data_IF_852174008595
#
_entry.id   IF_852174008595
#
_cell.length_a   1.000
_cell.length_b   1.000
_cell.length_c   1.000
_cell.angle_alpha   90.00
_cell.angle_beta   90.00
_cell.angle_gamma   90.00
#
_symmetry.space_group_name_H-M   'P 1'
#
loop_
_entity.id
_entity.type
_entity.pdbx_description
1 polymer ?
#
# COMPACT_ATOMS: atom_id res chain seq x y z
N UNK A 1 11.13 13.22 5.18
CA UNK A 1 10.20 14.09 4.41
C UNK A 1 10.92 15.16 4.03
N UNK A 2 11.69 16.43 4.74
CA UNK A 2 11.93 17.68 3.84
C UNK A 2 13.52 17.21 3.27
N UNK A 3 13.94 16.42 3.61
CA UNK A 3 15.41 16.15 3.13
C UNK A 3 15.03 15.38 1.54
N UNK A 4 13.77 14.92 1.42
CA UNK A 4 13.39 14.87 -0.14
C UNK A 4 12.84 15.37 -0.89
N UNK A 5 12.09 16.35 -0.05
CA UNK A 5 11.58 17.89 -0.69
C UNK A 5 12.51 18.75 -1.01
N UNK A 6 13.42 19.34 -0.04
CA UNK A 6 14.74 20.15 -0.66
C UNK A 6 15.23 19.42 -1.96
N UNK A 7 15.56 18.34 -2.08
CA UNK A 7 16.08 17.59 -3.05
C UNK A 7 15.63 17.17 -4.05
N UNK A 8 14.29 17.37 -4.52
CA UNK A 8 13.67 17.04 -5.69
C UNK A 8 13.82 17.16 -6.54
N UNK A 9 13.73 16.07 -7.66
CA UNK A 9 14.46 16.22 -8.85
C UNK A 9 13.14 16.03 -9.67
N UNK A 10 12.65 16.40 -10.81
CA UNK A 10 11.94 16.45 -12.29
C UNK A 10 11.64 14.70 -12.66
N UNK A 11 10.25 14.58 -12.33
CA UNK A 11 9.53 13.07 -12.14
C UNK A 11 9.20 12.57 -13.59
N UNK A 12 9.65 12.18 -14.78
CA UNK A 12 8.74 11.20 -15.40
C UNK A 12 8.31 10.65 -15.02
N UNK A 13 6.61 10.87 -15.74
CA UNK A 13 5.54 10.01 -15.26
C UNK A 13 5.34 9.00 -16.73
N UNK A 14 5.60 9.02 -17.25
CA UNK A 14 5.23 8.23 -18.59
C UNK A 14 6.14 6.72 -18.33
N UNK A 15 5.13 5.72 -18.46
CA UNK A 15 6.02 4.30 -18.93
C UNK A 15 5.46 3.60 -19.66
N UNK A 16 6.17 3.02 -20.32
CA UNK A 16 6.57 2.30 -21.61
C UNK A 16 5.69 0.78 -21.35
N UNK A 17 4.60 0.39 -20.90
CA UNK A 17 4.19 -0.59 -20.05
C UNK A 17 2.67 -1.14 -20.69
N UNK A 18 1.93 -2.30 -21.16
CA UNK A 18 0.92 -2.52 -21.71
C UNK A 18 -0.01 -2.70 -20.59
N UNK A 19 -0.28 -2.61 -20.10
CA UNK A 19 -0.85 -2.74 -18.56
C UNK A 19 -0.95 -1.21 -17.16
N UNK A 20 -1.74 -0.47 -17.58
CA UNK A 20 -2.09 0.76 -16.72
C UNK A 20 -2.97 1.94 -17.33
N UNK A 21 -2.99 3.04 -16.70
CA UNK A 21 -3.87 4.03 -17.12
C UNK A 21 -2.90 4.69 -18.49
N UNK A 22 -3.75 4.72 -19.38
CA UNK A 22 -2.81 5.35 -20.46
C UNK A 22 -2.69 7.02 -20.63
N UNK A 23 -1.77 7.54 -20.74
CA UNK A 23 -2.33 9.07 -20.69
C UNK A 23 -3.05 10.03 -22.06
N UNK A 24 -3.58 10.92 -21.01
CA UNK A 24 -4.72 11.28 -21.58
C UNK A 24 -4.49 12.44 -22.58
N UNK A 25 -3.31 12.48 -23.06
CA UNK A 25 -2.80 13.19 -24.21
C UNK A 25 -2.90 12.78 -25.54
N UNK A 26 -3.29 13.84 -26.66
CA UNK A 26 -3.33 13.80 -27.86
C UNK A 26 -2.37 14.35 -28.60
N UNK A 27 -1.92 14.07 -29.70
CA UNK A 27 -1.08 14.78 -30.97
C UNK A 27 -2.07 14.67 -32.10
N UNK A 28 -2.22 16.08 -33.00
CA UNK A 28 -2.07 16.02 -34.23
C UNK A 28 -1.44 16.92 -34.45
N UNK A 29 -0.16 16.48 -35.36
CA UNK A 29 1.04 17.08 -36.46
C UNK A 29 1.62 17.99 -35.03
N UNK A 30 1.70 19.20 -34.79
CA UNK A 30 2.78 19.73 -33.69
C UNK A 30 1.52 19.95 -32.65
N UNK A 31 0.53 19.76 -32.70
CA UNK A 31 -1.01 20.08 -31.31
C UNK A 31 -1.23 19.45 -30.96
N UNK A 32 -0.89 19.64 -29.13
CA UNK A 32 -1.09 18.42 -28.25
C UNK A 32 -2.35 19.49 -27.17
N UNK A 33 -3.13 18.15 -27.15
CA UNK A 33 -4.54 18.43 -26.13
C UNK A 33 -4.45 17.25 -25.21
N UNK A 34 -4.56 18.20 -24.13
CA UNK A 34 -4.92 16.98 -22.77
C UNK A 34 -6.56 17.19 -22.31
N UNK A 35 -6.74 15.52 -22.21
CA UNK A 35 -8.02 15.33 -22.44
C UNK A 35 -8.70 13.63 -22.21
N UNK A 36 -9.62 13.02 -21.49
CA UNK A 36 -10.36 12.19 -21.77
C UNK A 36 -10.70 11.56 -23.29
N UNK A 37 -11.08 12.29 -23.38
CA UNK A 37 -11.56 12.28 -25.29
C UNK A 37 -10.45 13.23 -26.04
N UNK A 38 -10.40 12.37 -27.27
CA UNK A 38 -10.40 13.42 -28.46
C UNK A 38 -10.51 14.94 -28.70
N UNK A 39 -10.38 15.53 -29.36
CA UNK A 39 -10.84 17.04 -30.19
C UNK A 39 -12.18 16.86 -31.05
N UNK A 40 -13.07 17.01 -31.18
CA UNK A 40 -14.07 16.45 -32.57
C UNK A 40 -13.57 16.43 -33.56
N UNK A 41 -12.63 18.03 -33.89
CA UNK A 41 -12.40 17.83 -35.14
C UNK A 41 -10.74 17.80 -35.48
N UNK A 42 -10.14 16.76 -36.60
CA UNK A 42 -8.91 16.60 -36.98
C UNK A 42 -9.05 14.90 -36.38
N UNK A 43 -8.05 14.84 -37.19
CA UNK A 43 -7.15 12.89 -36.83
C UNK A 43 -6.63 12.98 -35.59
N UNK A 44 -6.66 12.49 -34.15
CA UNK A 44 -5.46 12.64 -33.16
C UNK A 44 -5.41 11.17 -33.01
N UNK A 45 -4.02 11.23 -32.50
CA UNK A 45 -3.38 10.37 -31.97
C UNK A 45 -2.92 9.87 -30.37
N UNK A 46 -3.73 9.46 -29.80
CA UNK A 46 -3.70 9.02 -27.78
C UNK A 46 -1.80 8.94 -27.61
N UNK A 47 -1.28 9.54 -27.21
CA UNK A 47 0.02 9.03 -26.63
C UNK A 47 -0.06 7.32 -26.26
N UNK A 48 0.86 6.99 -26.61
CA UNK A 48 1.15 5.36 -26.16
C UNK A 48 1.14 4.73 -24.93
N UNK A 49 2.02 5.45 -24.26
CA UNK A 49 2.44 5.40 -22.90
C UNK A 49 1.86 5.20 -21.58
N UNK A 50 1.35 4.52 -20.81
CA UNK A 50 0.83 4.40 -19.32
C UNK A 50 1.37 5.75 -18.26
N UNK A 51 0.63 5.89 -17.69
CA UNK A 51 1.27 6.71 -16.50
C UNK A 51 2.11 5.90 -15.40
N UNK A 52 2.70 6.36 -14.35
CA UNK A 52 3.76 5.73 -13.39
C UNK A 52 2.70 5.36 -12.25
N UNK A 53 2.64 4.45 -11.80
CA UNK A 53 1.78 3.87 -11.10
C UNK A 53 1.53 4.83 -9.62
N UNK A 54 2.56 5.94 -9.14
CA UNK A 54 2.78 6.92 -7.86
C UNK A 54 1.60 7.94 -8.63
N UNK A 55 1.74 8.31 -9.67
CA UNK A 55 0.75 9.17 -10.62
C UNK A 55 -0.41 8.74 -9.98
N UNK A 56 -0.96 7.88 -10.44
CA UNK A 56 -2.40 7.48 -10.00
C UNK A 56 -2.52 7.03 -8.60
N UNK A 57 -1.54 6.56 -7.20
CA UNK A 57 -1.64 6.28 -6.37
C UNK A 57 -1.69 7.34 -5.39
N UNK A 58 -1.01 8.35 -5.66
CA UNK A 58 -1.22 9.73 -4.93
C UNK A 58 -2.75 10.24 -4.37
N UNK A 59 -3.87 9.89 -5.60
CA UNK A 59 -5.24 10.17 -5.32
C UNK A 59 -5.67 9.58 -4.44
N UNK A 60 -4.92 8.46 -4.02
CA UNK A 60 -6.08 7.66 -2.73
C UNK A 60 -6.59 8.40 -1.52
N UNK A 61 -6.10 9.38 -1.00
CA UNK A 61 -7.02 9.80 0.70
C UNK A 61 -7.83 10.33 0.22
N UNK A 62 -8.28 11.19 -1.28
CA UNK A 62 -9.08 11.36 -1.73
C UNK A 62 -10.27 10.86 -2.90
N UNK A 63 -9.65 10.14 -3.79
CA UNK A 63 -10.32 9.58 -4.56
C UNK A 63 -11.13 8.12 -4.27
N UNK A 64 -10.65 8.03 -3.11
CA UNK A 64 -11.53 6.69 -2.19
C UNK A 64 -12.42 7.23 -1.76
N UNK A 65 -12.65 8.18 -1.47
CA UNK A 65 -13.76 9.50 -1.05
C UNK A 65 -14.57 9.93 -1.91
N UNK A 66 -14.86 9.19 -3.09
CA UNK A 66 -15.12 9.97 -4.10
C UNK A 66 -15.05 11.18 -4.96
N UNK A 67 -13.78 11.76 -4.97
CA UNK A 67 -13.41 12.93 -5.60
C UNK A 67 -13.17 12.28 -7.36
N UNK A 68 -13.44 12.97 -8.19
CA UNK A 68 -14.08 14.25 -8.33
C UNK A 68 -15.70 15.02 -8.04
N UNK A 69 -16.10 13.78 -8.23
CA UNK A 69 -17.82 13.71 -8.44
C UNK A 69 -18.58 13.78 -7.58
N UNK A 70 -18.15 13.20 -6.04
CA UNK A 70 -19.00 13.38 -4.89
C UNK A 70 -18.09 13.53 -3.86
N UNK A 71 -18.59 14.57 -3.33
CA UNK A 71 -17.39 15.47 -1.74
C UNK A 71 -18.25 14.97 -0.60
N UNK A 72 -19.32 14.40 -0.57
CA UNK A 72 -19.87 13.79 1.10
C UNK A 72 -18.89 13.22 1.79
N UNK A 73 -18.33 12.27 1.45
CA UNK A 73 -17.60 11.50 1.92
C UNK A 73 -16.25 12.61 2.41
N UNK A 74 -15.75 12.95 1.46
CA UNK A 74 -14.24 14.11 1.68
C UNK A 74 -14.66 14.94 2.49
N UNK A 75 -15.66 15.75 2.58
CA UNK A 75 -16.02 16.78 3.75
C UNK A 75 -16.31 15.90 5.21
N UNK A 76 -16.83 14.72 5.08
CA UNK A 76 -16.87 14.17 6.53
C UNK A 76 -15.51 12.96 7.00
N UNK A 77 -14.86 12.45 6.10
CA UNK A 77 -13.44 11.66 6.30
C UNK A 77 -12.25 12.33 6.21
N UNK A 78 -11.87 13.62 5.30
CA UNK A 78 -10.84 14.48 4.80
C UNK A 78 -10.68 15.13 5.99
N UNK A 79 -9.11 15.74 6.31
CA UNK A 79 -8.31 14.51 6.61
C UNK A 79 -8.35 13.68 6.90
N UNK A 80 -7.59 11.98 7.19
CA UNK A 80 -7.77 11.14 8.16
C UNK A 80 -7.15 11.54 8.88
N UNK A 81 -7.10 10.28 10.26
CA UNK A 81 -6.00 10.60 11.00
C UNK A 81 -4.53 9.58 11.22
N UNK A 82 -4.66 8.94 10.46
CA UNK A 82 -3.62 7.80 10.49
C UNK A 82 -3.51 7.45 9.14
N UNK A 83 -1.76 7.43 8.71
CA UNK A 83 -1.85 6.67 7.41
C UNK A 83 -0.80 5.39 8.11
N UNK A 84 -1.01 4.66 7.40
CA UNK A 84 -0.29 3.15 8.08
C UNK A 84 0.48 3.05 6.54
N UNK A 85 2.18 2.96 6.37
CA UNK A 85 2.83 2.43 5.46
C UNK A 85 4.18 1.64 6.06
N UNK A 86 4.52 1.10 4.83
CA UNK A 86 6.48 0.58 4.57
C UNK A 86 7.43 2.10 4.91
N UNK A 87 8.45 2.36 5.58
CA UNK A 87 9.18 3.32 5.50
C UNK A 87 9.89 3.75 3.83
N UNK A 88 9.69 2.48 3.10
CA UNK A 88 10.40 2.79 2.01
C UNK A 88 9.58 3.19 0.94
N UNK A 89 8.23 3.59 1.23
CA UNK A 89 7.72 4.36 0.15
C UNK A 89 7.17 5.85 0.34
N UNK A 90 7.83 6.03 1.97
CA UNK A 90 7.93 7.73 2.42
C UNK A 90 8.36 8.61 0.93
N UNK A 91 8.68 8.76 0.55
CA UNK A 91 9.26 9.61 -0.99
C UNK A 91 8.22 9.35 -1.84
N UNK A 92 7.89 7.93 -2.31
CA UNK A 92 7.46 7.49 -3.81
C UNK A 92 5.40 7.38 -3.53
N UNK A 93 5.17 7.66 -2.42
CA UNK A 93 3.68 7.41 -1.69
C UNK A 93 3.50 8.59 -1.23
N UNK A 94 3.91 8.87 0.23
CA UNK A 94 3.24 9.62 1.10
C UNK A 94 3.51 11.01 0.70
N UNK A 95 5.04 10.92 0.21
CA UNK A 95 5.31 12.96 0.08
C UNK A 95 4.53 13.07 -0.98
N UNK A 96 3.97 12.17 -2.04
CA UNK A 96 3.07 12.42 -3.39
C UNK A 96 1.66 12.37 -3.07
N UNK A 97 1.15 11.63 -1.91
CA UNK A 97 -0.32 12.01 -1.23
C UNK A 97 -0.17 13.59 -0.80
N UNK A 98 0.92 14.16 0.39
CA UNK A 98 0.92 15.40 0.56
C UNK A 98 0.75 16.27 -0.66
N UNK A 99 1.47 16.24 -1.59
CA UNK A 99 1.90 16.87 -2.81
C UNK A 99 0.19 17.07 -3.26
N UNK A 100 -0.32 15.94 -3.48
CA UNK A 100 -1.91 15.90 -4.40
C UNK A 100 -2.68 16.42 -3.84
N UNK A 101 -2.97 16.62 -2.19
CA UNK A 101 -3.79 16.60 -1.12
C UNK A 101 -3.62 18.28 -0.62
N UNK A 102 -2.62 18.69 -1.00
CA UNK A 102 -2.68 20.08 -0.81
C UNK A 102 -2.85 20.91 -1.70
N UNK A 103 -2.39 20.15 -3.28
CA UNK A 103 -2.83 20.94 -4.57
C UNK A 103 -4.69 20.88 -4.77
N UNK A 104 -5.13 19.92 -4.64
CA UNK A 104 -6.49 19.60 -4.76
C UNK A 104 -7.16 19.92 -3.69
N UNK A 105 -7.15 19.45 -2.54
CA UNK A 105 -7.96 20.01 -0.97
C UNK A 105 -7.63 20.89 -0.71
N UNK A 106 -6.24 21.31 -0.46
CA UNK A 106 -5.67 22.54 -0.20
C UNK A 106 -5.09 22.18 1.76
N UNK A 107 -5.39 21.26 1.51
CA UNK A 107 -5.21 20.54 3.09
C UNK A 107 -4.12 19.49 3.16
N UNK A 108 -3.77 18.95 4.19
CA UNK A 108 -2.22 17.98 4.02
C UNK A 108 -3.47 16.61 4.26
N UNK A 109 -3.53 15.34 3.42
CA UNK A 109 -4.31 14.19 4.22
C UNK A 109 -4.05 13.70 4.79
N UNK A 110 -3.25 13.88 5.98
CA UNK A 110 -3.39 12.60 7.00
C UNK A 110 -2.42 13.87 8.42
N UNK A 111 -3.03 13.49 9.38
CA UNK A 111 -2.22 13.53 10.71
C UNK A 111 -0.97 13.02 11.01
N UNK A 112 -0.83 11.89 10.92
CA UNK A 112 -0.20 10.93 11.20
C UNK A 112 0.48 10.11 10.32
N UNK A 113 1.53 9.45 10.56
CA UNK A 113 1.99 8.42 9.47
C UNK A 113 3.11 7.35 10.43
N UNK A 114 2.44 6.05 10.04
CA UNK A 114 2.88 5.24 11.29
C UNK A 114 3.64 4.53 10.52
N UNK A 115 5.32 4.28 10.45
CA UNK A 115 5.89 3.20 9.59
C UNK A 115 5.84 1.79 10.43
N UNK A 116 5.40 1.23 9.63
CA UNK A 116 5.53 -0.51 10.19
C UNK A 116 7.10 -0.96 9.48
N UNK A 117 7.28 -2.16 10.03
CA UNK A 117 8.76 -3.53 10.09
C UNK A 117 8.42 -3.60 8.69
N UNK A 118 9.05 -4.45 8.37
CA UNK A 118 9.40 -4.95 6.91
C UNK A 118 10.05 -6.75 7.60
N UNK A 119 9.37 -7.45 6.60
CA UNK A 119 9.72 -8.74 7.23
C UNK A 119 10.78 -9.02 6.17
N UNK A 120 11.70 -9.41 7.13
CA UNK A 120 13.14 -9.99 6.18
C UNK A 120 13.21 -11.34 6.53
N UNK A 121 14.14 -12.34 5.69
CA UNK A 121 14.25 -14.20 5.67
C UNK A 121 15.30 -14.24 6.72
N UNK A 122 15.72 -15.33 7.27
CA UNK A 122 16.12 -15.73 8.09
C UNK A 122 17.95 -15.17 8.13
N UNK A 123 18.39 -14.58 7.03
CA UNK A 123 19.42 -13.72 6.66
C UNK A 123 19.50 -12.45 6.72
N UNK A 124 18.42 -11.68 7.25
CA UNK A 124 18.44 -10.51 7.13
C UNK A 124 17.58 -9.34 6.47
N UNK A 125 18.22 -10.09 5.16
CA UNK A 125 17.49 -9.61 3.94
C UNK A 125 16.18 -9.17 3.61
N UNK A 126 16.02 -8.46 2.72
CA UNK A 126 14.04 -7.72 2.53
C UNK A 126 13.67 -8.90 1.63
N UNK A 127 12.58 -9.74 2.32
CA UNK A 127 11.64 -10.47 1.17
C UNK A 127 11.42 -9.95 -0.08
N UNK A 128 11.55 -10.32 -1.24
CA UNK A 128 11.27 -10.47 -2.51
C UNK A 128 10.89 -11.47 -3.23
N UNK A 129 10.49 -10.98 -4.49
CA UNK A 129 9.78 -12.40 -5.17
C UNK A 129 11.39 -12.49 -6.57
N UNK A 130 11.94 -11.66 -6.94
CA UNK A 130 12.63 -11.69 -7.38
C UNK A 130 14.00 -12.76 -6.92
N UNK A 131 14.25 -12.58 -5.24
CA UNK A 131 14.78 -13.52 -4.84
C UNK A 131 14.30 -14.69 -4.40
N UNK A 132 13.19 -14.85 -4.40
CA UNK A 132 12.48 -16.38 -4.13
C UNK A 132 12.68 -16.57 -2.87
N UNK A 133 12.94 -15.59 -2.30
CA UNK A 133 12.97 -15.76 -0.18
C UNK A 133 11.76 -15.45 0.44
N UNK A 134 11.05 -15.06 -0.18
CA UNK A 134 9.24 -15.20 0.48
C UNK A 134 8.31 -16.25 0.53
N UNK A 135 8.27 -16.94 1.75
CA UNK A 135 7.11 -18.01 1.41
C UNK A 135 6.34 -18.11 0.90
N UNK A 136 5.62 -19.03 0.59
CA UNK A 136 3.90 -18.72 -0.37
C UNK A 136 2.73 -18.58 0.90
N UNK A 137 2.21 -17.55 0.76
CA UNK A 137 1.11 -17.18 1.95
C UNK A 137 0.15 -18.00 2.23
N UNK A 138 -0.51 -18.49 1.45
CA UNK A 138 -1.37 -20.12 1.13
C UNK A 138 -0.81 -21.08 1.54
N UNK A 139 0.70 -21.50 1.42
CA UNK A 139 0.82 -22.85 1.87
C UNK A 139 1.43 -22.73 3.58
N UNK A 140 1.78 -21.27 3.88
CA UNK A 140 1.38 -20.98 5.34
C UNK A 140 0.02 -21.21 5.75
N UNK A 141 -0.67 -20.98 5.76
CA UNK A 141 -2.40 -20.51 5.83
C UNK A 141 -2.44 -22.14 5.70
N UNK A 142 -2.58 -23.25 5.01
CA UNK A 142 -2.85 -24.32 4.42
C UNK A 142 -2.19 -25.43 5.89
N UNK A 143 -0.86 -25.12 6.23
CA UNK A 143 0.19 -25.65 7.01
C UNK A 143 0.16 -25.40 8.24
N UNK A 144 -0.47 -23.73 8.67
CA UNK A 144 -0.14 -23.47 10.58
C UNK A 144 -1.56 -22.89 10.52
N UNK A 145 -2.29 -22.44 9.12
CA UNK A 145 -3.71 -21.68 9.76
C UNK A 145 -3.35 -20.21 9.82
N UNK A 146 -4.28 -19.05 9.23
CA UNK A 146 -4.38 -17.82 8.86
C UNK A 146 -3.98 -17.39 10.79
N UNK A 147 -4.66 -17.61 11.42
CA UNK A 147 -4.10 -17.20 12.82
C UNK A 147 -2.90 -17.38 12.91
N UNK A 148 -2.17 -18.14 13.11
CA UNK A 148 -0.60 -18.94 13.41
C UNK A 148 0.18 -18.06 12.57
N UNK A 149 -0.12 -17.63 11.57
CA UNK A 149 0.89 -16.83 10.54
C UNK A 149 0.75 -15.27 11.13
N UNK A 150 -0.86 -14.90 11.34
CA UNK A 150 -1.05 -13.06 12.04
C UNK A 150 0.00 -13.14 13.28
N UNK A 151 -0.45 -13.70 14.34
CA UNK A 151 0.04 -14.02 15.76
C UNK A 151 1.57 -13.77 15.45
N UNK A 152 2.10 -14.75 14.88
CA UNK A 152 3.67 -14.86 14.70
C UNK A 152 3.95 -13.67 14.32
N UNK A 153 3.88 -13.13 13.05
CA UNK A 153 4.19 -11.54 12.83
C UNK A 153 4.18 -10.53 13.74
N UNK A 154 2.58 -10.07 14.43
CA UNK A 154 2.46 -9.26 15.35
C UNK A 154 3.02 -9.78 16.94
N UNK A 155 3.59 -10.75 16.83
CA UNK A 155 4.08 -10.92 18.60
C UNK A 155 5.71 -11.05 18.26
N UNK A 156 6.08 -11.30 17.58
CA UNK A 156 7.97 -11.55 17.18
C UNK A 156 7.91 -10.56 17.05
N UNK A 157 8.39 -8.88 16.69
CA UNK A 157 8.63 -7.79 17.57
C UNK A 157 7.78 -6.47 17.43
N UNK A 158 7.94 -5.61 18.17
CA UNK A 158 6.96 -4.13 17.98
C UNK A 158 6.78 -4.11 16.22
N UNK A 159 5.81 -3.63 16.22
CA UNK A 159 4.83 -3.19 14.96
C UNK A 159 5.78 -2.06 13.81
N UNK A 160 6.69 -1.60 14.58
CA UNK A 160 7.91 -0.41 14.17
C UNK A 160 8.94 -0.91 13.68
N UNK A 161 9.50 -2.14 14.05
CA UNK A 161 10.77 -3.10 13.91
C UNK A 161 10.67 -4.19 12.87
N UNK A 162 11.52 -4.55 11.96
CA UNK A 162 11.57 -5.39 11.11
C UNK A 162 11.10 -6.94 12.07
N UNK A 163 10.45 -7.52 11.39
CA UNK A 163 10.43 -9.04 11.72
C UNK A 163 11.08 -10.12 10.47
N UNK A 164 12.12 -10.90 11.89
CA UNK A 164 12.73 -12.03 11.15
C UNK A 164 11.76 -12.93 10.87
N UNK A 165 11.88 -13.70 9.56
CA UNK A 165 10.96 -14.53 9.16
C UNK A 165 11.54 -16.06 10.23
N UNK A 166 10.77 -16.77 10.52
CA UNK A 166 10.88 -18.44 11.14
C UNK A 166 9.70 -19.00 10.99
N UNK A 167 10.39 -19.97 10.10
CA UNK A 167 9.46 -21.39 10.34
C UNK A 167 9.00 -22.42 11.63
N UNK A 168 10.12 -21.98 12.30
CA UNK A 168 9.65 -22.60 13.83
C UNK A 168 9.04 -21.61 14.65
N UNK A 169 9.19 -20.11 14.27
CA UNK A 169 8.31 -19.47 14.66
C UNK A 169 6.38 -19.02 14.73
N UNK A 170 6.57 -19.26 13.70
CA UNK A 170 4.85 -19.45 13.32
C UNK A 170 4.38 -20.95 13.69
N UNK A 171 5.12 -22.47 13.60
CA UNK A 171 4.72 -23.48 14.40
C UNK A 171 4.49 -23.36 15.53
N UNK A 172 5.54 -22.26 16.05
CA UNK A 172 5.28 -22.06 18.21
C UNK A 172 4.04 -21.49 17.92
N UNK A 173 3.18 -20.35 17.25
CA UNK A 173 2.75 -20.01 17.71
C UNK A 173 1.05 -20.41 16.88
N UNK A 174 1.43 -21.76 16.32
CA UNK A 174 0.37 -22.31 16.10
C UNK A 174 0.03 -23.18 17.27
N UNK A 175 1.24 -23.81 18.06
CA UNK A 175 0.73 -24.64 19.11
C UNK A 175 0.52 -23.80 20.65
N UNK A 176 0.74 -22.70 20.68
CA UNK A 176 -0.06 -21.52 21.61
C UNK A 176 -1.14 -21.44 21.13
N UNK A 177 -1.65 -21.09 19.86
CA UNK A 177 -2.95 -20.93 20.05
C UNK A 177 -3.73 -22.21 20.23
N UNK A 178 -3.26 -23.55 19.68
CA UNK A 178 -3.94 -24.93 20.10
C UNK A 178 -4.36 -24.89 21.66
N UNK A 179 -3.19 -24.50 22.12
CA UNK A 179 -3.11 -24.80 23.72
C UNK A 179 -4.41 -23.73 24.37
N UNK A 180 -4.37 -22.56 24.16
CA UNK A 180 -5.28 -21.83 24.45
C UNK A 180 -6.59 -22.35 24.17
N UNK A 181 -6.82 -22.53 22.89
CA UNK A 181 -8.20 -23.12 22.39
C UNK A 181 -8.33 -24.00 23.25
N UNK A 182 -7.61 -25.35 23.64
CA UNK A 182 -7.82 -26.54 24.41
C UNK A 182 -8.01 -26.25 25.99
N UNK A 183 -7.46 -24.96 26.30
CA UNK A 183 -7.56 -24.86 27.59
C UNK A 183 -9.14 -24.12 27.71
N UNK A 184 -9.61 -23.35 27.03
CA UNK A 184 -11.27 -22.60 26.45
C UNK A 184 -12.08 -23.88 26.71
N UNK A 185 -11.56 -25.12 25.85
CA UNK A 185 -12.43 -26.33 26.04
C UNK A 185 -12.45 -26.71 27.28
N UNK A 186 -11.45 -27.10 27.98
CA UNK A 186 -11.66 -27.69 29.44
C UNK A 186 -12.37 -26.75 30.25
N UNK A 187 -12.04 -25.31 30.35
CA UNK A 187 -12.70 -24.56 31.27
C UNK A 187 -14.22 -24.19 30.85
N UNK A 188 -14.68 -24.49 29.79
CA UNK A 188 -15.95 -24.60 29.17
C UNK A 188 -16.89 -25.88 29.59
N UNK A 189 -16.16 -27.29 29.58
CA UNK A 189 -16.26 -27.95 29.79
C UNK A 189 -16.45 -28.56 31.60
N UNK A 190 -15.71 -27.57 32.38
CA UNK A 190 -16.13 -27.70 33.70
C UNK A 190 -17.57 -26.86 34.29
N UNK A 191 -18.48 -28.08 34.47
CA UNK A 191 -19.87 -27.75 35.34
C UNK A 191 -19.31 -26.59 36.48
N UNK A 192 -20.02 -25.59 36.22
CA UNK A 192 -19.76 -24.93 37.88
C UNK A 192 -20.35 -25.74 38.97
N UNK A 193 -19.52 -26.63 40.34
CA UNK A 193 -19.86 -26.82 40.86
C UNK A 193 -20.86 -25.62 42.22
#
# INVERSE_FOLDING_TARGET
YYHWMENIQDWCISRQLIWGHQIPVWYNNEELYVGKNPPKNGTWEQDPDVLDTWFSSWLWPFATLGWPKDKKDIEKFYPTQDLVTGPDIIFFWVARMIMAGLYVEKEIPFSNVYFTGIVRDSQGRKMSKSLGNSPDPLDLINNYGADAVRWFILSDSPPEKDVQWSDTGVSSANKFLQKLWNLNHQISARKDK
#
